data_IF_911068346109
#
_entry.id   IF_911068346109
#
_cell.length_a   1.000
_cell.length_b   1.000
_cell.length_c   1.000
_cell.angle_alpha   90.00
_cell.angle_beta   90.00
_cell.angle_gamma   90.00
#
_symmetry.space_group_name_H-M   'P 1'
#
loop_
_entity.id
_entity.type
_entity.pdbx_description
1 polymer ?
#
# COMPACT_ATOMS: atom_id res chain seq x y z
N UNK A 1 1.78 30.40 20.79
CA UNK A 1 0.69 30.98 20.26
C UNK A 1 0.04 29.82 19.14
N UNK A 2 -0.81 30.43 19.07
CA UNK A 2 -2.01 29.56 18.75
C UNK A 2 -2.13 28.11 17.77
N UNK A 3 -2.15 26.79 18.22
CA UNK A 3 -2.66 26.10 17.01
C UNK A 3 -3.54 26.75 16.48
N UNK A 4 -4.11 27.28 15.06
CA UNK A 4 -5.14 27.12 14.71
C UNK A 4 -5.16 26.05 13.89
N UNK A 5 -6.27 25.17 14.56
CA UNK A 5 -6.88 24.20 14.16
C UNK A 5 -7.43 24.97 12.77
N UNK A 6 -7.30 24.27 11.44
CA UNK A 6 -7.89 25.05 10.55
C UNK A 6 -9.55 24.77 10.50
N UNK A 7 -10.11 26.33 10.48
CA UNK A 7 -11.69 25.84 10.49
C UNK A 7 -12.36 25.17 9.51
N UNK A 8 -12.40 23.80 9.90
CA UNK A 8 -13.62 23.02 8.97
C UNK A 8 -14.69 23.63 8.61
N UNK A 9 -15.24 24.13 8.02
CA UNK A 9 -16.32 24.36 7.32
C UNK A 9 -17.73 22.90 7.12
N UNK A 10 -18.19 22.27 7.78
CA UNK A 10 -18.91 20.86 7.55
C UNK A 10 -19.73 20.48 6.21
N UNK A 11 -19.57 22.28 5.77
CA UNK A 11 -20.68 21.80 4.32
C UNK A 11 -19.40 21.96 3.14
N UNK A 12 -17.78 22.58 3.62
CA UNK A 12 -17.29 22.47 2.71
C UNK A 12 -16.10 21.14 2.52
N UNK A 13 -16.59 20.27 4.12
CA UNK A 13 -16.38 18.61 4.01
C UNK A 13 -16.08 18.24 1.95
N UNK A 14 -15.41 18.10 1.85
CA UNK A 14 -14.68 17.29 0.45
C UNK A 14 -15.65 16.32 0.51
N UNK A 15 -16.24 15.88 -0.98
CA UNK A 15 -17.12 14.92 -1.35
C UNK A 15 -16.25 13.30 -0.99
N UNK A 16 -14.93 13.38 -0.67
CA UNK A 16 -13.58 12.70 -0.01
C UNK A 16 -14.28 11.98 1.45
N UNK A 17 -15.53 12.57 2.18
CA UNK A 17 -15.89 12.37 3.71
C UNK A 17 -16.71 11.20 2.93
N UNK A 18 -17.33 10.81 1.84
CA UNK A 18 -18.53 9.72 1.77
C UNK A 18 -17.64 8.82 1.15
N UNK A 19 -16.33 8.94 0.87
CA UNK A 19 -15.68 7.75 -0.16
C UNK A 19 -15.36 6.02 0.96
N UNK A 20 -16.57 5.44 0.44
CA UNK A 20 -16.47 4.10 1.64
C UNK A 20 -15.42 3.03 0.46
N UNK A 21 -15.13 3.49 -0.59
CA UNK A 21 -14.23 2.33 -1.19
C UNK A 21 -12.92 3.34 -1.58
N UNK A 22 -11.79 2.85 -1.60
CA UNK A 22 -10.52 3.29 -2.90
C UNK A 22 -10.11 2.51 -3.25
N UNK A 23 -9.63 2.46 -4.49
CA UNK A 23 -8.38 1.25 -5.32
C UNK A 23 -7.90 2.53 -5.91
N UNK A 24 -6.08 1.76 -5.20
CA UNK A 24 -5.31 3.00 -5.55
C UNK A 24 -3.96 1.89 -5.96
N UNK A 25 -3.71 2.65 -7.42
CA UNK A 25 -3.02 1.91 -8.28
C UNK A 25 -1.32 2.62 -8.67
N UNK A 26 -0.45 1.89 -7.98
CA UNK A 26 0.68 2.26 -8.40
C UNK A 26 1.59 1.94 -9.31
N UNK A 27 2.02 2.73 -10.61
CA UNK A 27 3.08 2.07 -11.89
C UNK A 27 4.00 3.07 -11.95
N UNK A 28 4.52 3.90 -10.57
CA UNK A 28 5.46 4.68 -10.68
C UNK A 28 6.17 5.10 -9.42
N UNK A 29 7.22 6.40 -9.06
CA UNK A 29 7.41 6.43 -7.58
C UNK A 29 6.50 6.65 -7.12
N UNK A 30 5.83 6.05 -5.57
CA UNK A 30 4.91 6.65 -4.63
C UNK A 30 6.15 6.36 -3.66
N UNK A 31 6.07 7.07 -2.45
CA UNK A 31 6.86 6.99 -1.16
C UNK A 31 5.47 6.80 -0.19
N UNK A 32 5.38 6.02 0.98
CA UNK A 32 4.34 5.47 2.03
C UNK A 32 4.12 7.04 2.40
N UNK A 33 4.32 8.11 2.42
CA UNK A 33 4.53 9.18 2.70
C UNK A 33 3.47 9.91 2.16
N UNK A 34 3.16 10.18 0.76
CA UNK A 34 1.86 10.41 -0.27
C UNK A 34 1.27 9.67 0.06
N UNK A 35 1.42 8.11 0.22
CA UNK A 35 -0.08 7.09 0.34
C UNK A 35 -0.91 7.43 1.74
N UNK A 36 0.00 7.62 2.65
CA UNK A 36 -0.43 8.16 4.39
C UNK A 36 -0.87 9.61 4.13
N UNK A 37 -0.67 10.33 3.11
CA UNK A 37 -1.76 11.81 3.35
C UNK A 37 -2.55 11.62 2.55
N UNK A 38 -2.78 10.71 1.37
CA UNK A 38 -4.12 10.55 1.20
C UNK A 38 -5.17 9.58 1.42
N UNK A 39 -4.32 8.45 1.93
CA UNK A 39 -5.29 7.82 3.28
C UNK A 39 -6.11 8.79 4.46
N UNK A 40 -5.19 9.50 5.22
CA UNK A 40 -5.67 10.37 5.97
C UNK A 40 -6.29 11.46 5.49
N UNK A 41 -6.45 12.16 4.06
CA UNK A 41 -7.61 13.01 3.56
C UNK A 41 -9.12 12.19 3.58
N UNK A 42 -9.03 10.53 3.58
CA UNK A 42 -10.42 9.81 3.60
C UNK A 42 -10.43 8.40 4.44
N UNK A 43 -10.65 9.29 6.14
CA UNK A 43 -10.85 8.32 7.04
C UNK A 43 -12.23 7.48 7.15
N UNK A 44 -13.08 7.32 5.98
CA UNK A 44 -14.37 6.90 6.50
C UNK A 44 -13.98 6.09 4.96
N UNK A 45 -12.97 5.24 4.73
CA UNK A 45 -12.62 4.49 3.82
C UNK A 45 -13.27 2.80 4.29
N UNK A 46 -14.16 2.35 4.23
CA UNK A 46 -14.58 1.13 4.70
C UNK A 46 -13.70 0.04 3.65
N UNK A 47 -13.19 0.05 2.68
CA UNK A 47 -12.61 -1.10 1.42
C UNK A 47 -11.68 -0.44 0.82
N UNK A 48 -10.25 -0.98 0.82
CA UNK A 48 -9.42 -0.43 0.34
C UNK A 48 -8.90 -1.12 -0.37
N UNK A 49 -8.73 -1.45 -1.44
CA UNK A 49 -7.66 -2.34 -2.21
C UNK A 49 -6.41 -1.52 -2.94
N UNK A 50 -5.14 -1.89 -2.88
CA UNK A 50 -3.59 -1.29 -3.53
C UNK A 50 -3.70 -2.29 -3.99
N UNK A 51 -2.70 -1.81 -5.21
CA UNK A 51 -2.08 -2.38 -6.53
C UNK A 51 -0.59 -1.35 -6.68
N UNK A 52 0.59 -2.41 -6.28
CA UNK A 52 1.58 -1.50 -7.12
C UNK A 52 2.47 -2.73 -8.23
N UNK A 53 3.06 -2.00 -8.87
CA UNK A 53 3.54 -2.91 -10.01
C UNK A 53 5.37 -2.27 -10.23
N UNK A 54 6.33 -3.12 -9.49
CA UNK A 54 7.62 -2.42 -9.67
C UNK A 54 8.11 -3.45 -10.81
N UNK A 55 8.83 -1.97 -11.93
CA UNK A 55 9.23 -2.62 -13.00
C UNK A 55 10.82 -2.41 -13.26
N UNK A 56 11.60 -1.63 -11.96
CA UNK A 56 12.72 -1.32 -12.32
C UNK A 56 13.58 -1.16 -10.77
N UNK A 57 14.45 -2.07 -10.88
CA UNK A 57 15.52 -2.21 -9.92
C UNK A 57 16.18 -1.07 -9.18
N UNK A 58 16.36 0.18 -9.79
CA UNK A 58 17.29 1.29 -9.62
C UNK A 58 17.27 1.70 -8.27
N UNK A 59 16.27 2.11 -7.26
CA UNK A 59 15.36 2.28 -6.74
C UNK A 59 15.44 2.04 -5.33
N UNK A 60 15.49 3.12 -4.27
CA UNK A 60 15.61 2.95 -2.70
C UNK A 60 14.37 2.93 -2.04
N UNK A 61 13.61 2.94 -2.89
CA UNK A 61 11.76 3.52 -2.44
C UNK A 61 10.91 1.80 -2.43
N UNK A 62 11.14 0.97 -2.92
CA UNK A 62 10.16 -0.81 -2.55
C UNK A 62 10.55 -0.76 -1.27
N UNK A 63 11.60 -1.21 -0.75
CA UNK A 63 11.83 -1.81 0.72
C UNK A 63 10.36 -1.28 2.08
N UNK A 64 10.28 0.07 1.80
CA UNK A 64 8.79 0.53 2.58
C UNK A 64 8.09 0.58 1.69
N UNK A 65 7.22 0.08 0.91
CA UNK A 65 6.28 -0.18 0.64
C UNK A 65 6.15 -1.69 0.79
N UNK A 66 6.89 -2.57 0.75
CA UNK A 66 7.13 -3.85 0.50
C UNK A 66 7.33 -4.27 2.41
N UNK A 67 7.30 -3.41 3.18
CA UNK A 67 7.01 -3.36 4.54
C UNK A 67 5.38 -3.89 5.22
N UNK A 68 5.43 -4.93 5.48
CA UNK A 68 3.73 -4.98 6.37
C UNK A 68 4.09 -3.98 7.71
N UNK A 69 4.82 -3.82 8.37
CA UNK A 69 5.08 -3.08 9.40
C UNK A 69 4.28 -1.80 9.11
N UNK A 70 4.95 -1.35 7.90
CA UNK A 70 4.57 0.33 7.72
C UNK A 70 2.93 0.28 7.33
N UNK A 71 2.54 -1.04 6.45
CA UNK A 71 1.26 -1.08 6.21
C UNK A 71 0.51 -1.00 7.43
N UNK A 72 1.04 -1.65 8.10
CA UNK A 72 0.16 -2.10 9.88
C UNK A 72 -0.02 -0.13 10.41
N UNK A 73 0.73 0.04 10.33
CA UNK A 73 1.09 1.40 11.51
C UNK A 73 -0.04 2.64 10.58
N UNK A 74 -0.05 2.63 9.09
CA UNK A 74 -0.45 3.38 7.94
C UNK A 74 -2.11 2.98 8.52
N UNK A 75 -2.68 1.40 8.19
CA UNK A 75 -4.28 0.94 8.31
C UNK A 75 -4.77 1.58 9.89
N UNK A 76 -3.81 0.82 10.71
CA UNK A 76 -4.30 1.16 11.96
C UNK A 76 -4.99 2.87 12.73
N UNK A 77 -3.59 3.84 12.23
CA UNK A 77 -3.44 4.92 12.15
C UNK A 77 -4.54 5.53 11.58
N UNK A 78 -4.91 5.42 9.96
CA UNK A 78 -5.53 6.49 9.17
C UNK A 78 -6.89 5.88 8.66
N UNK A 79 -7.40 4.34 9.26
CA UNK A 79 -8.53 3.55 8.90
C UNK A 79 -8.75 2.96 9.68
N UNK A 80 -9.65 3.36 10.98
CA UNK A 80 -10.06 2.63 12.27
C UNK A 80 -11.20 1.65 12.03
N UNK A 81 -11.95 2.02 10.72
CA UNK A 81 -13.29 1.48 10.18
C UNK A 81 -12.41 0.73 9.20
N UNK A 82 -11.91 0.16 9.02
CA UNK A 82 -11.28 -0.36 8.02
C UNK A 82 -11.98 -2.09 7.85
N UNK A 83 -12.54 -2.52 6.91
CA UNK A 83 -13.86 -3.70 6.83
C UNK A 83 -13.12 -4.76 6.15
N UNK A 84 -12.58 -3.97 4.92
CA UNK A 84 -12.06 -4.88 4.15
C UNK A 84 -10.04 -4.25 3.37
N UNK A 85 -9.53 -4.81 3.03
CA UNK A 85 -8.31 -4.42 2.58
C UNK A 85 -7.98 -5.44 1.69
N UNK A 86 -7.52 -5.28 0.69
CA UNK A 86 -6.78 -6.29 -0.91
C UNK A 86 -5.77 -5.64 -1.39
N UNK A 87 -4.61 -6.33 -0.93
CA UNK A 87 -3.03 -5.96 -1.42
C UNK A 87 -2.18 -6.64 -2.17
N UNK A 88 -2.14 -6.28 -3.42
CA UNK A 88 -1.95 -6.91 -4.92
C UNK A 88 -0.11 -6.23 -4.79
N UNK A 89 1.00 -6.68 -4.61
CA UNK A 89 2.45 -6.80 -5.44
C UNK A 89 2.55 -7.68 -6.28
N UNK A 90 3.29 -6.97 -7.77
CA UNK A 90 3.47 -7.56 -8.44
C UNK A 90 5.07 -6.55 -9.01
N UNK A 91 6.27 -7.81 -8.82
CA UNK A 91 7.46 -7.61 -8.71
C UNK A 91 8.37 -7.95 -10.22
N UNK A 92 8.82 -7.65 -10.63
CA UNK A 92 9.28 -8.21 -12.18
C UNK A 92 10.81 -8.19 -11.55
N UNK A 93 11.59 -9.46 -11.61
CA UNK A 93 12.79 -9.56 -11.18
C UNK A 93 13.75 -9.08 -12.02
N UNK A 94 14.21 -8.21 -11.28
CA UNK A 94 15.47 -7.72 -12.27
C UNK A 94 16.33 -7.23 -10.89
N UNK A 95 16.07 -7.34 -9.88
CA UNK A 95 16.56 -6.68 -8.26
C UNK A 95 16.99 -8.55 -8.04
N UNK A 96 18.01 -8.59 -7.60
CA UNK A 96 18.44 -10.10 -6.92
C UNK A 96 18.59 -9.80 -5.72
N UNK A 97 18.60 -8.73 -4.93
CA UNK A 97 18.79 -8.36 -3.66
C UNK A 97 17.87 -8.16 -2.35
N UNK A 98 16.45 -8.74 -2.88
CA UNK A 98 15.15 -8.75 -2.51
C UNK A 98 14.84 -9.95 -1.25
N UNK A 99 14.90 -9.48 -0.11
CA UNK A 99 14.38 -11.07 0.58
C UNK A 99 13.26 -10.97 1.01
N UNK A 100 12.98 -11.49 0.13
CA UNK A 100 11.07 -12.04 0.09
C UNK A 100 10.82 -12.64 1.50
N UNK A 101 11.37 -12.99 2.14
CA UNK A 101 11.20 -14.34 3.52
C UNK A 101 10.98 -13.22 4.27
N UNK A 102 12.13 -11.94 4.21
CA UNK A 102 11.63 -10.92 5.27
C UNK A 102 10.32 -10.32 5.07
N UNK A 103 10.33 -10.00 3.71
CA UNK A 103 9.22 -9.39 3.15
C UNK A 103 7.50 -10.20 3.38
N UNK A 104 7.35 -11.00 3.25
CA UNK A 104 6.31 -12.39 3.64
C UNK A 104 6.44 -12.27 5.10
N UNK A 105 7.26 -12.21 6.15
CA UNK A 105 7.28 -12.19 7.58
C UNK A 105 7.01 -11.11 7.70
N UNK A 106 7.20 -9.34 7.44
CA UNK A 106 6.22 -8.66 7.77
C UNK A 106 5.28 -8.42 7.64
N UNK A 107 4.16 -9.26 6.61
CA UNK A 107 2.95 -9.21 6.29
C UNK A 107 2.24 -10.40 7.60
N UNK A 108 3.05 -11.43 8.43
CA UNK A 108 2.37 -11.80 9.08
C UNK A 108 1.26 -11.46 10.18
N UNK A 109 1.31 -10.58 10.86
CA UNK A 109 0.79 -9.86 11.34
C UNK A 109 -0.63 -9.70 11.11
N UNK A 110 -0.92 -9.13 9.50
CA UNK A 110 -1.86 -8.67 8.82
C UNK A 110 -2.91 -10.10 8.41
N UNK A 111 -1.92 -11.42 8.23
CA UNK A 111 -2.68 -12.43 7.59
C UNK A 111 -2.98 -13.33 9.28
N UNK A 112 -2.61 -13.01 10.59
CA UNK A 112 -3.27 -13.77 11.27
C UNK A 112 -4.41 -12.73 12.11
N UNK A 113 -3.95 -11.34 12.21
CA UNK A 113 -5.18 -10.51 12.48
C UNK A 113 -6.29 -10.04 11.64
N UNK A 114 -6.60 -10.55 10.85
CA UNK A 114 -7.22 -9.81 9.47
C UNK A 114 -7.28 -11.44 8.29
N UNK A 115 -8.24 -12.52 8.88
CA UNK A 115 -7.92 -13.92 8.16
C UNK A 115 -9.02 -13.53 6.80
N UNK A 116 -9.82 -12.32 6.95
CA UNK A 116 -10.82 -12.25 6.16
C UNK A 116 -10.52 -11.19 5.02
N UNK A 117 -9.43 -11.03 4.88
CA UNK A 117 -8.31 -10.35 4.04
C UNK A 117 -7.46 -10.32 3.25
N UNK A 118 -7.84 -10.22 1.90
CA UNK A 118 -6.92 -11.05 0.51
C UNK A 118 -5.88 -10.20 0.57
N UNK A 119 -4.93 -10.72 0.56
CA UNK A 119 -3.19 -10.22 0.24
C UNK A 119 -2.58 -11.46 -0.95
N UNK A 120 -2.05 -10.32 -1.33
CA UNK A 120 -1.68 -11.26 -2.74
C UNK A 120 0.02 -10.65 -3.23
N UNK A 121 0.65 -11.58 -2.73
CA UNK A 121 2.12 -11.43 -3.29
C UNK A 121 2.42 -11.73 -4.56
N UNK A 122 2.61 -11.35 -5.76
CA UNK A 122 2.96 -12.01 -6.86
C UNK A 122 4.42 -11.83 -6.99
N UNK A 123 5.18 -12.56 -7.63
CA UNK A 123 7.09 -12.14 -8.20
C UNK A 123 6.66 -13.22 -9.57
N UNK A 124 7.35 -12.44 -10.94
CA UNK A 124 7.46 -12.75 -11.93
C UNK A 124 8.61 -12.35 -11.99
N UNK A 125 9.60 -13.93 -12.35
CA UNK A 125 10.89 -14.00 -13.10
C UNK A 125 10.90 -13.85 -14.29
N UNK A 126 11.56 -13.00 -15.15
CA UNK A 126 11.88 -12.89 -16.48
C UNK A 126 12.58 -14.07 -16.26
N UNK A 127 12.02 -15.40 -17.27
CA UNK A 127 12.61 -16.19 -18.03
C UNK A 127 13.48 -15.85 -19.28
N UNK A 128 14.60 -15.68 -18.92
CA UNK A 128 15.38 -15.13 -20.28
C UNK A 128 15.26 -16.45 -21.39
N UNK A 129 14.06 -15.82 -22.28
CA UNK A 129 14.15 -16.73 -23.80
C UNK A 129 15.36 -16.79 -24.36
N UNK A 130 16.23 -18.20 -24.09
CA UNK A 130 17.52 -18.76 -24.48
C UNK A 130 17.00 -18.21 -26.52
N UNK A 131 17.29 -17.44 -26.58
CA UNK A 131 17.77 -16.75 -27.60
C UNK A 131 18.36 -17.95 -28.65
N UNK A 132 17.97 -19.28 -29.30
CA UNK A 132 18.83 -20.02 -29.72
C UNK A 132 19.09 -19.53 -30.78
N UNK A 133 20.55 -19.40 -31.10
CA UNK A 133 21.11 -19.07 -32.16
C UNK A 133 22.02 -20.83 -32.70
#
# INVERSE_FOLDING_TARGET
DRFRIPYFNPNDAPLLTQVIYLNLIVGVRCDNRSISHILRCMPNVKYFYFTLGIRTASWPLPDELLNGYVWQDMIECYFPHLLKFEFFITIKKAYQSLDFDMILNSFEYFVGKYSNWNMIISYWKYHKEIGGK
#
